data_IF_887822447375
#
_entry.id   IF_887822447375
#
_cell.length_a   1.000
_cell.length_b   1.000
_cell.length_c   1.000
_cell.angle_alpha   90.00
_cell.angle_beta   90.00
_cell.angle_gamma   90.00
#
_symmetry.space_group_name_H-M   'P 1'
#
loop_
_entity.id
_entity.type
_entity.pdbx_description
1 polymer ?
#
# COMPACT_ATOMS: atom_id res chain seq x y z
N UNK A 1 -6.16 -29.58 -3.04
CA UNK A 1 -4.76 -29.81 -1.94
C UNK A 1 -4.35 -28.75 -1.56
N UNK A 2 -4.29 -29.12 0.07
CA UNK A 2 -3.87 -27.70 0.84
C UNK A 2 -2.07 -27.87 1.30
N UNK A 3 -1.75 -26.80 1.53
CA UNK A 3 -0.34 -26.37 1.37
C UNK A 3 0.29 -26.68 2.39
N UNK A 4 1.15 -27.08 2.31
CA UNK A 4 2.16 -27.18 3.64
C UNK A 4 3.81 -26.49 3.61
N UNK A 5 4.00 -26.37 4.37
CA UNK A 5 5.49 -25.33 4.74
C UNK A 5 6.86 -26.45 4.05
N UNK A 6 6.22 -27.41 3.45
CA UNK A 6 7.57 -28.40 2.53
C UNK A 6 7.05 -27.48 1.40
N UNK A 7 5.96 -27.46 0.90
CA UNK A 7 5.86 -26.68 -0.40
C UNK A 7 6.50 -25.18 -0.20
N UNK A 8 6.78 -24.64 0.57
CA UNK A 8 7.23 -23.20 0.73
C UNK A 8 8.94 -23.40 0.57
N UNK A 9 9.32 -24.18 1.49
CA UNK A 9 10.60 -24.88 1.35
C UNK A 9 11.47 -25.02 -0.04
N UNK A 10 10.60 -25.82 -1.01
CA UNK A 10 10.85 -25.98 -2.08
C UNK A 10 10.54 -25.07 -3.19
N UNK A 11 9.76 -24.09 -2.87
CA UNK A 11 8.97 -22.69 -3.62
C UNK A 11 10.46 -21.73 -3.45
N UNK A 12 10.98 -21.94 -2.25
CA UNK A 12 11.94 -20.94 -2.04
C UNK A 12 13.50 -21.78 -2.93
N UNK A 13 13.84 -22.57 -3.54
CA UNK A 13 14.88 -23.39 -4.05
C UNK A 13 14.28 -22.85 -5.71
N UNK A 14 12.88 -22.45 -6.04
CA UNK A 14 12.74 -22.21 -7.47
C UNK A 14 12.71 -20.63 -7.59
N UNK A 15 12.54 -19.97 -6.25
CA UNK A 15 12.47 -18.53 -6.77
C UNK A 15 13.39 -18.00 -6.54
N UNK A 16 14.70 -18.53 -5.62
CA UNK A 16 16.11 -18.47 -5.84
C UNK A 16 16.83 -17.88 -7.23
N UNK A 17 17.08 -16.65 -7.22
CA UNK A 17 18.40 -16.35 -8.46
C UNK A 17 17.52 -15.38 -9.24
N UNK A 18 16.09 -15.64 -9.57
CA UNK A 18 14.52 -14.81 -9.69
C UNK A 18 14.59 -13.52 -9.16
N UNK A 19 14.13 -14.01 -7.93
CA UNK A 19 13.60 -13.41 -7.24
C UNK A 19 14.75 -12.90 -5.97
N UNK A 20 14.85 -11.36 -5.91
CA UNK A 20 15.25 -10.61 -4.85
C UNK A 20 15.29 -11.31 -3.50
N UNK A 21 16.29 -11.35 -2.94
CA UNK A 21 15.73 -11.66 -1.47
C UNK A 21 16.18 -9.90 -0.72
N UNK A 22 14.92 -9.43 -0.07
CA UNK A 22 14.58 -8.42 -0.05
C UNK A 22 15.12 -8.04 1.17
N UNK A 23 15.90 -6.86 1.53
CA UNK A 23 16.60 -5.99 2.70
C UNK A 23 15.55 -6.10 3.91
N UNK A 24 15.52 -6.79 5.22
CA UNK A 24 14.81 -6.86 5.64
C UNK A 24 16.00 -5.63 6.73
N UNK A 25 15.39 -4.53 6.90
CA UNK A 25 16.44 -2.96 7.26
C UNK A 25 15.60 -2.72 8.67
N UNK A 26 16.29 -2.73 9.66
CA UNK A 26 16.06 -1.56 11.32
C UNK A 26 15.52 -0.25 11.18
N UNK A 27 14.42 0.14 11.35
CA UNK A 27 13.68 1.51 11.62
C UNK A 27 13.89 2.06 13.05
N UNK A 28 15.23 2.85 13.13
CA UNK A 28 15.51 3.67 14.26
C UNK A 28 14.13 4.23 14.47
N UNK A 29 13.64 5.48 13.43
CA UNK A 29 12.27 6.16 14.03
C UNK A 29 11.12 5.70 14.44
N UNK A 30 10.97 4.29 14.14
CA UNK A 30 9.89 3.51 14.67
C UNK A 30 10.10 2.88 15.65
N UNK A 31 11.02 2.30 15.86
CA UNK A 31 11.63 1.62 17.19
C UNK A 31 11.65 2.76 18.69
N UNK A 32 12.23 3.88 18.07
CA UNK A 32 12.11 4.98 18.81
C UNK A 32 10.63 5.22 19.50
N UNK A 33 9.49 5.44 18.54
CA UNK A 33 8.47 6.02 18.61
C UNK A 33 7.73 4.83 19.54
N UNK A 34 7.72 3.86 19.22
CA UNK A 34 7.11 2.02 19.98
C UNK A 34 7.77 2.16 21.08
N UNK A 35 9.05 2.07 21.41
CA UNK A 35 10.04 1.06 22.82
C UNK A 35 10.17 -0.19 21.90
N UNK A 36 10.21 -0.35 20.63
CA UNK A 36 10.52 -1.90 20.40
C UNK A 36 11.46 -1.91 19.46
N UNK A 37 12.14 -2.75 18.55
CA UNK A 37 12.85 -3.39 17.54
C UNK A 37 11.79 -3.31 16.71
N UNK A 38 11.65 -2.04 15.78
CA UNK A 38 10.63 -2.08 14.25
C UNK A 38 12.26 -2.54 13.13
N UNK A 39 11.60 -3.54 12.67
CA UNK A 39 11.72 -3.88 10.92
C UNK A 39 11.08 -4.02 9.97
N UNK A 40 11.66 -3.53 8.28
CA UNK A 40 10.89 -3.11 7.43
C UNK A 40 11.24 -4.02 6.60
N UNK A 41 10.11 -5.54 5.91
CA UNK A 41 10.70 -6.05 4.83
C UNK A 41 10.28 -5.37 3.32
N UNK A 42 11.35 -4.99 3.05
CA UNK A 42 10.84 -4.47 1.56
C UNK A 42 11.09 -4.92 0.37
N UNK A 43 9.85 -5.45 0.17
CA UNK A 43 9.13 -6.03 -0.87
C UNK A 43 9.06 -4.66 -2.57
N UNK A 44 8.72 -3.56 -1.59
CA UNK A 44 9.11 -3.08 -2.60
C UNK A 44 10.45 -2.92 -3.77
N UNK A 45 11.32 -3.27 -3.02
CA UNK A 45 12.57 -3.31 -3.65
C UNK A 45 12.55 -4.66 -5.03
N UNK A 46 11.60 -5.28 -4.50
CA UNK A 46 11.77 -6.85 -5.52
C UNK A 46 11.65 -6.00 -6.85
N UNK A 47 12.34 -6.96 -7.96
CA UNK A 47 12.50 -6.53 -9.22
C UNK A 47 11.28 -5.99 -10.15
N UNK A 48 10.13 -6.65 -9.55
CA UNK A 48 8.80 -5.48 -10.35
C UNK A 48 8.29 -4.69 -9.58
N UNK A 49 8.64 -4.10 -8.56
CA UNK A 49 8.54 -3.21 -7.89
C UNK A 49 7.38 -4.30 -6.64
N UNK A 50 7.06 -5.34 -6.48
CA UNK A 50 6.58 -5.88 -5.26
C UNK A 50 6.61 -7.26 -4.79
N UNK A 51 6.21 -8.12 -4.20
CA UNK A 51 5.88 -9.32 -3.59
C UNK A 51 5.63 -10.49 -4.28
N UNK A 52 4.82 -9.94 -5.54
CA UNK A 52 4.16 -10.91 -5.97
C UNK A 52 4.48 -11.51 -7.27
N UNK A 53 6.19 -11.19 -7.45
CA UNK A 53 7.08 -12.08 -8.40
C UNK A 53 7.73 -13.24 -7.92
N UNK A 54 7.17 -13.43 -6.43
CA UNK A 54 7.44 -14.76 -5.71
C UNK A 54 6.97 -15.86 -6.73
N UNK A 55 5.55 -15.63 -5.71
CA UNK A 55 4.44 -16.68 -6.08
C UNK A 55 3.70 -16.83 -7.84
N UNK A 56 4.10 -16.01 -8.80
CA UNK A 56 4.37 -15.87 -10.03
C UNK A 56 5.31 -17.00 -10.29
N UNK A 57 6.65 -16.43 -9.88
CA UNK A 57 7.56 -17.25 -10.31
C UNK A 57 7.60 -18.79 -9.89
N UNK A 58 7.33 -19.17 -8.41
CA UNK A 58 7.19 -20.52 -8.40
C UNK A 58 6.01 -21.03 -9.34
N UNK A 59 4.56 -20.78 -9.60
CA UNK A 59 3.66 -21.08 -10.53
C UNK A 59 4.63 -21.49 -11.11
N UNK A 60 4.85 -20.08 -12.22
CA UNK A 60 5.19 -20.53 -13.77
C UNK A 60 6.38 -21.62 -14.20
N UNK A 61 7.36 -21.88 -12.51
CA UNK A 61 8.61 -22.53 -12.64
C UNK A 61 7.89 -24.38 -12.84
N UNK A 62 7.14 -24.23 -11.65
CA UNK A 62 6.13 -25.52 -11.85
C UNK A 62 5.90 -26.31 -12.87
N UNK A 63 4.83 -25.06 -13.86
CA UNK A 63 4.18 -25.28 -14.69
C UNK A 63 5.61 -25.71 -15.66
N UNK A 64 6.73 -25.19 -15.82
CA UNK A 64 7.87 -26.10 -16.61
C UNK A 64 8.32 -27.03 -16.26
N UNK A 65 8.66 -27.08 -14.69
CA UNK A 65 8.89 -28.58 -14.60
C UNK A 65 7.58 -29.77 -15.08
N UNK A 66 6.91 -29.56 -14.96
CA UNK A 66 5.90 -30.29 -15.52
C UNK A 66 5.23 -30.90 -16.98
N UNK A 67 5.90 -29.54 -17.73
CA UNK A 67 5.39 -30.00 -19.34
C UNK A 67 3.90 -29.56 -19.05
N UNK A 68 3.44 -28.30 -18.71
CA UNK A 68 2.18 -27.81 -18.67
C UNK A 68 2.29 -26.82 -19.05
N UNK A 69 0.97 -26.45 -20.02
CA UNK A 69 0.87 -25.02 -20.06
C UNK A 69 1.90 -24.51 -20.81
N UNK A 70 1.78 -24.47 -22.42
CA UNK A 70 2.54 -23.53 -23.21
C UNK A 70 2.34 -22.62 -23.46
N UNK A 71 1.56 -21.58 -22.59
CA UNK A 71 1.01 -20.55 -22.36
C UNK A 71 -0.09 -19.96 -21.60
N UNK A 72 0.23 -18.74 -20.96
CA UNK A 72 -0.63 -18.57 -19.40
C UNK A 72 -1.21 -17.44 -19.74
N UNK A 73 -2.45 -17.35 -18.93
CA UNK A 73 -2.92 -15.96 -18.82
C UNK A 73 -3.51 -15.36 -17.35
N UNK A 74 -3.73 -13.86 -17.06
CA UNK A 74 -3.72 -13.37 -15.85
C UNK A 74 -4.61 -12.48 -16.13
N UNK A 75 -5.98 -11.95 -15.17
CA UNK A 75 -6.15 -10.97 -15.12
C UNK A 75 -6.01 -10.10 -13.71
N UNK A 76 -5.62 -8.55 -14.55
CA UNK A 76 -4.46 -7.52 -13.48
C UNK A 76 -4.15 -6.50 -14.01
N UNK A 77 -4.39 -5.39 -13.28
CA UNK A 77 -4.27 -3.85 -13.90
C UNK A 77 -2.93 -3.63 -12.93
N UNK A 78 -2.32 -4.22 -11.94
CA UNK A 78 -1.32 -4.29 -11.18
C UNK A 78 -0.22 -5.01 -11.04
N UNK A 79 0.07 -5.16 -9.49
CA UNK A 79 1.49 -5.80 -9.37
C UNK A 79 1.48 -7.58 -10.01
N UNK A 80 0.36 -7.69 -10.05
CA UNK A 80 0.50 -9.33 -10.26
C UNK A 80 0.24 -9.34 -12.28
N UNK A 81 0.05 -8.68 -12.70
CA UNK A 81 0.19 -8.51 -13.99
C UNK A 81 1.88 -8.45 -14.27
N UNK A 82 2.82 -7.17 -13.84
CA UNK A 82 4.03 -6.90 -13.71
C UNK A 82 4.85 -8.91 -12.85
N UNK A 83 4.38 -8.93 -12.32
CA UNK A 83 5.11 -10.73 -11.47
C UNK A 83 4.64 -11.42 -13.11
N UNK A 84 3.53 -11.50 -12.86
CA UNK A 84 3.62 -12.91 -14.23
C UNK A 84 4.50 -12.71 -15.41
N UNK A 85 4.22 -11.64 -15.95
CA UNK A 85 4.75 -10.82 -17.20
C UNK A 85 6.15 -11.03 -17.03
N UNK A 86 7.27 -10.57 -16.19
CA UNK A 86 8.38 -10.71 -15.70
C UNK A 86 9.10 -12.58 -15.38
N UNK A 87 8.21 -13.27 -14.59
CA UNK A 87 8.31 -14.39 -14.24
C UNK A 87 8.10 -15.17 -15.66
N UNK A 88 7.30 -15.57 -16.61
CA UNK A 88 6.79 -15.66 -17.85
C UNK A 88 7.73 -15.96 -18.77
N UNK A 89 8.68 -14.28 -18.84
CA UNK A 89 9.59 -13.60 -19.98
C UNK A 89 10.96 -14.55 -19.52
N UNK A 90 11.43 -14.79 -18.21
CA UNK A 90 11.84 -15.41 -17.36
C UNK A 90 12.41 -16.64 -18.06
N UNK A 91 11.20 -17.54 -17.69
CA UNK A 91 10.94 -18.89 -18.78
C UNK A 91 10.63 -19.10 -19.60
N UNK A 92 10.70 -18.01 -20.67
CA UNK A 92 10.49 -18.60 -21.78
C UNK A 92 9.04 -18.77 -22.00
N UNK A 93 8.01 -18.62 -21.27
CA UNK A 93 6.80 -19.07 -21.39
C UNK A 93 5.88 -17.48 -22.27
N UNK A 94 5.20 -17.82 -22.85
CA UNK A 94 4.13 -16.84 -23.83
C UNK A 94 3.09 -16.62 -22.41
N UNK A 95 3.31 -15.24 -22.29
CA UNK A 95 1.91 -14.71 -21.23
C UNK A 95 1.23 -13.53 -22.02
N UNK A 96 -0.01 -13.93 -21.95
CA UNK A 96 -0.93 -12.62 -22.24
C UNK A 96 -2.02 -12.31 -20.54
N UNK A 97 -1.67 -10.43 -20.79
CA UNK A 97 -2.06 -9.63 -19.47
C UNK A 97 -3.87 -9.35 -19.74
N UNK A 98 -4.37 -9.45 -19.46
CA UNK A 98 -5.81 -8.61 -20.03
C UNK A 98 -5.89 -7.36 -18.58
N UNK A 99 -6.24 -6.83 -18.90
CA UNK A 99 -6.55 -5.31 -18.03
C UNK A 99 -7.61 -4.74 -18.18
N UNK A 100 -8.44 -3.93 -17.38
CA UNK A 100 -9.85 -3.03 -17.73
C UNK A 100 -8.65 -1.31 -18.67
N UNK A 101 -9.78 -1.21 -19.68
CA UNK A 101 -9.22 -0.35 -20.82
C UNK A 101 -9.24 0.93 -19.84
N UNK A 102 -9.21 1.11 -18.61
CA UNK A 102 -9.22 2.54 -17.44
C UNK A 102 -7.75 2.04 -17.19
N UNK A 103 -6.92 1.14 -17.02
CA UNK A 103 -6.30 0.80 -15.85
C UNK A 103 -5.09 1.61 -16.46
N UNK A 104 -4.06 2.33 -15.80
CA UNK A 104 -2.82 3.31 -15.37
C UNK A 104 -2.15 3.20 -16.90
N UNK A 105 -1.69 3.85 -17.40
CA UNK A 105 -0.85 3.64 -18.75
C UNK A 105 0.45 3.02 -18.29
N UNK A 106 0.98 3.87 -16.93
CA UNK A 106 2.44 3.11 -16.58
C UNK A 106 2.16 1.51 -16.19
N UNK A 107 1.19 1.04 -15.41
CA UNK A 107 0.99 -0.49 -15.38
C UNK A 107 1.00 -0.84 -16.51
N UNK A 108 0.07 -0.54 -17.59
CA UNK A 108 -0.01 -0.87 -18.82
C UNK A 108 1.60 -1.33 -19.53
N UNK A 109 2.41 -0.32 -19.71
CA UNK A 109 3.75 0.35 -20.48
C UNK A 109 4.79 -0.87 -19.76
N UNK A 110 4.87 -1.17 -18.26
CA UNK A 110 5.73 -1.70 -17.54
C UNK A 110 5.06 -3.46 -17.82
N UNK A 111 4.23 -3.65 -18.04
CA UNK A 111 3.47 -4.85 -18.21
C UNK A 111 4.08 -5.69 -19.55
N UNK A 112 3.98 -4.43 -20.43
CA UNK A 112 4.38 -4.45 -21.70
C UNK A 112 5.82 -4.82 -21.90
N UNK A 113 6.58 -4.18 -21.42
CA UNK A 113 7.73 -4.28 -21.55
C UNK A 113 8.78 -5.71 -20.85
N UNK A 114 7.95 -6.45 -19.77
CA UNK A 114 7.95 -7.21 -19.34
C UNK A 114 8.00 -8.67 -20.90
N UNK A 115 7.54 -7.68 -21.65
CA UNK A 115 7.47 -8.80 -22.66
C UNK A 115 6.09 -9.61 -23.06
N UNK A 116 4.67 -9.28 -22.01
CA UNK A 116 4.14 -10.08 -22.21
C UNK A 116 3.09 -9.42 -23.47
N UNK A 117 1.98 -9.94 -23.87
CA UNK A 117 0.75 -9.33 -24.68
C UNK A 117 -0.27 -8.87 -23.73
N UNK A 118 -0.44 -7.47 -23.80
CA UNK A 118 -1.65 -6.28 -22.77
C UNK A 118 -2.86 -6.38 -23.92
N UNK A 119 -3.48 -6.85 -23.61
CA UNK A 119 -5.44 -7.18 -24.14
C UNK A 119 -6.18 -6.34 -22.79
N UNK A 120 -6.42 -5.23 -23.23
CA UNK A 120 -7.66 -4.22 -22.70
C UNK A 120 -8.88 -4.60 -23.06
N UNK A 121 -9.47 -4.86 -21.99
CA UNK A 121 -10.77 -5.36 -22.45
C UNK A 121 -11.86 -5.11 -20.87
N UNK A 122 -12.93 -4.76 -20.91
CA UNK A 122 -13.49 -3.94 -20.22
C UNK A 122 -13.44 -3.02 -19.28
N UNK A 123 -14.27 -1.99 -18.70
CA UNK A 123 -14.48 -1.43 -17.94
C UNK A 123 -14.42 -1.62 -16.36
N UNK A 124 -14.20 -2.92 -16.07
CA UNK A 124 -13.69 -2.90 -14.66
C UNK A 124 -12.81 -4.57 -14.92
N UNK A 125 -12.29 -4.94 -13.65
CA UNK A 125 -11.30 -6.57 -13.36
C UNK A 125 -12.21 -7.08 -12.87
N UNK A 126 -13.64 -7.37 -13.42
CA UNK A 126 -14.77 -8.33 -13.53
C UNK A 126 -14.85 -8.61 -14.93
N UNK A 127 -15.04 -7.82 -15.33
CA UNK A 127 -14.91 -7.89 -17.13
C UNK A 127 -13.93 -8.34 -17.75
N UNK A 128 -12.19 -7.35 -17.43
CA UNK A 128 -11.44 -8.57 -17.25
C UNK A 128 -11.16 -10.02 -17.49
N UNK A 129 -11.59 -10.57 -15.89
CA UNK A 129 -11.49 -11.94 -15.65
C UNK A 129 -12.33 -12.51 -16.79
N UNK A 130 -13.49 -11.85 -17.03
CA UNK A 130 -14.32 -12.79 -17.69
C UNK A 130 -13.77 -12.87 -18.93
N UNK A 131 -12.67 -11.70 -19.45
CA UNK A 131 -11.99 -12.01 -21.19
C UNK A 131 -11.11 -13.43 -20.95
N UNK A 132 -9.89 -13.55 -19.40
CA UNK A 132 -9.11 -14.29 -19.39
C UNK A 132 -9.86 -15.54 -19.28
N UNK A 133 -11.01 -15.57 -18.63
CA UNK A 133 -11.97 -17.18 -18.84
C UNK A 133 -11.99 -17.30 -20.07
N UNK A 134 -12.28 -16.90 -21.04
CA UNK A 134 -12.68 -17.27 -22.65
C UNK A 134 -10.91 -17.66 -22.88
N UNK A 135 -10.17 -16.68 -22.59
CA UNK A 135 -8.55 -17.47 -23.60
C UNK A 135 -8.34 -18.33 -22.57
N UNK A 136 -8.65 -19.01 -21.36
CA UNK A 136 -8.91 -20.69 -20.44
C UNK A 136 -9.20 -21.34 -21.63
N UNK A 137 -10.99 -21.02 -22.02
CA UNK A 137 -11.04 -22.08 -22.76
C UNK A 137 -10.36 -22.14 -24.03
N UNK A 138 -9.50 -21.74 -24.59
CA UNK A 138 -8.49 -21.82 -25.68
C UNK A 138 -7.18 -22.09 -25.32
N UNK A 139 -7.29 -22.50 -24.41
CA UNK A 139 -5.71 -24.13 -23.57
C UNK A 139 -5.08 -23.01 -22.96
N UNK A 140 -5.24 -21.51 -22.68
CA UNK A 140 -4.55 -20.69 -21.45
C UNK A 140 -4.37 -21.30 -20.20
N UNK A 141 -3.46 -21.72 -19.33
CA UNK A 141 -3.34 -21.87 -18.16
C UNK A 141 -3.44 -20.71 -17.36
N UNK A 142 -4.26 -20.33 -16.34
CA UNK A 142 -4.87 -19.15 -15.44
C UNK A 142 -3.79 -19.21 -14.02
N UNK A 143 -3.21 -18.00 -14.34
CA UNK A 143 -2.11 -17.43 -13.23
C UNK A 143 -2.94 -16.94 -11.91
N UNK A 144 -3.52 -17.12 -11.07
CA UNK A 144 -4.19 -16.69 -10.13
C UNK A 144 -3.57 -15.64 -9.15
N UNK A 145 -4.08 -14.41 -9.30
CA UNK A 145 -3.35 -13.72 -8.35
C UNK A 145 -2.90 -13.98 -6.70
N UNK A 146 -3.36 -15.41 -6.26
CA UNK A 146 -3.45 -15.05 -4.50
C UNK A 146 -3.89 -16.73 -4.00
N UNK A 147 -5.26 -17.13 -4.51
CA UNK A 147 -5.78 -18.03 -4.52
C UNK A 147 -5.85 -19.24 -5.46
N UNK A 148 -4.37 -19.91 -5.16
CA UNK A 148 -3.65 -20.63 -5.73
C UNK A 148 -2.29 -21.61 -5.17
N UNK A 149 -2.42 -22.75 -4.13
CA UNK A 149 -1.78 -22.82 -3.42
C UNK A 149 0.15 -22.88 -3.54
N UNK A 150 0.64 -22.84 -5.27
CA UNK A 150 1.83 -22.82 -5.22
C UNK A 150 2.11 -21.53 -5.56
N UNK A 151 1.09 -20.81 -6.21
CA UNK A 151 1.19 -19.17 -6.02
C UNK A 151 1.55 -18.72 -4.31
N UNK A 152 0.82 -19.45 -3.03
CA UNK A 152 0.80 -19.00 -2.13
C UNK A 152 1.91 -19.58 -1.52
N UNK A 153 2.38 -20.98 -1.82
CA UNK A 153 4.01 -21.41 -1.38
C UNK A 153 5.31 -20.29 -1.96
N UNK A 154 5.26 -19.74 -3.13
CA UNK A 154 5.84 -18.78 -3.52
C UNK A 154 5.53 -17.29 -2.57
N UNK A 155 4.68 -16.84 -2.23
CA UNK A 155 4.98 -15.95 -1.69
C UNK A 155 5.20 -16.34 -0.08
N UNK A 156 5.07 -17.41 0.49
CA UNK A 156 5.27 -17.94 1.79
C UNK A 156 6.99 -17.54 1.84
N UNK A 157 7.67 -17.83 0.81
CA UNK A 157 9.24 -17.94 0.49
C UNK A 157 9.58 -16.38 1.71
N UNK A 158 8.49 -15.49 1.43
CA UNK A 158 8.99 -14.26 2.35
C UNK A 158 9.24 -14.34 3.63
N UNK A 159 8.39 -15.06 4.71
CA UNK A 159 8.24 -15.74 5.95
C UNK A 159 9.11 -16.22 6.36
N UNK A 160 10.29 -17.05 5.31
CA UNK A 160 11.59 -18.05 5.58
C UNK A 160 12.55 -16.95 5.81
N UNK A 161 12.67 -15.63 4.62
CA UNK A 161 13.48 -15.00 4.95
C UNK A 161 13.92 -14.57 5.91
N UNK A 162 12.10 -13.42 6.61
CA UNK A 162 12.41 -13.15 7.43
C UNK A 162 13.10 -13.73 8.85
N UNK A 163 12.76 -15.13 9.07
CA UNK A 163 12.97 -15.94 10.13
C UNK A 163 15.05 -15.68 9.92
N UNK A 164 15.28 -16.18 8.83
CA UNK A 164 16.59 -16.31 8.55
C UNK A 164 17.17 -15.02 8.74
N UNK A 165 16.63 -13.95 8.54
CA UNK A 165 17.45 -12.31 8.83
C UNK A 165 16.96 -11.99 10.08
N UNK A 166 16.13 -12.83 11.06
CA UNK A 166 15.52 -12.22 12.03
C UNK A 166 15.04 -13.43 12.95
N UNK A 167 15.64 -14.39 13.56
CA UNK A 167 15.20 -15.79 13.62
C UNK A 167 14.66 -15.34 15.47
N UNK A 168 14.72 -14.18 15.74
CA UNK A 168 14.33 -13.77 17.22
C UNK A 168 12.38 -12.83 16.85
N UNK A 169 12.05 -12.83 15.77
CA UNK A 169 10.76 -11.86 15.26
C UNK A 169 9.59 -12.41 16.23
N UNK A 170 9.05 -11.64 16.92
CA UNK A 170 8.19 -11.94 17.78
C UNK A 170 6.97 -11.50 16.87
N UNK A 171 6.50 -10.36 16.34
CA UNK A 171 5.65 -10.43 15.32
C UNK A 171 5.64 -9.59 14.05
N UNK A 172 5.00 -10.16 13.22
CA UNK A 172 4.58 -9.87 11.80
C UNK A 172 3.60 -8.98 11.23
N UNK A 173 3.46 -7.95 11.03
CA UNK A 173 2.57 -7.24 11.02
C UNK A 173 2.35 -7.10 8.79
N UNK A 174 1.15 -7.98 8.30
CA UNK A 174 1.56 -7.94 6.64
C UNK A 174 -0.07 -7.59 5.99
N UNK A 175 0.10 -6.85 5.09
CA UNK A 175 -1.30 -6.57 4.18
C UNK A 175 -1.97 -7.72 3.56
N UNK A 176 -3.49 -7.69 3.96
CA UNK A 176 -4.37 -9.01 3.47
C UNK A 176 -5.10 -7.93 2.27
N UNK A 177 -5.02 -8.91 1.06
CA UNK A 177 -6.02 -8.56 -0.20
C UNK A 177 -6.64 -9.87 -0.15
N UNK A 178 -6.39 -10.51 -1.22
CA UNK A 178 -7.16 -12.12 -1.58
C UNK A 178 -5.91 -13.38 -0.27
N UNK A 179 -5.32 -12.22 0.51
CA UNK A 179 -4.77 -13.45 1.49
C UNK A 179 -3.32 -14.26 1.17
N UNK A 180 -3.28 -14.77 -0.26
CA UNK A 180 -1.95 -15.18 -0.30
C UNK A 180 -0.58 -14.86 0.14
N UNK A 181 -0.17 -13.63 0.28
CA UNK A 181 0.98 -13.12 1.05
C UNK A 181 0.79 -13.56 2.37
N UNK A 182 -0.52 -13.11 3.48
CA UNK A 182 0.09 -13.85 4.31
C UNK A 182 -0.20 -15.23 4.61
N UNK A 183 -1.06 -15.73 4.01
CA UNK A 183 -1.00 -17.12 4.27
C UNK A 183 -0.33 -18.32 3.65
N UNK A 184 0.53 -17.53 2.99
CA UNK A 184 2.08 -18.12 2.62
C UNK A 184 2.98 -17.91 3.89
N UNK A 185 3.21 -16.48 4.11
CA UNK A 185 4.26 -16.00 5.14
C UNK A 185 3.86 -17.00 6.41
N UNK A 186 2.36 -16.52 7.23
CA UNK A 186 2.04 -17.08 8.21
C UNK A 186 2.12 -18.69 8.16
N UNK A 187 2.22 -19.53 7.15
CA UNK A 187 2.10 -20.97 7.26
C UNK A 187 3.94 -20.90 7.67
N UNK A 188 5.00 -20.30 6.51
CA UNK A 188 6.23 -20.72 6.57
C UNK A 188 6.83 -20.18 8.30
N UNK A 189 6.49 -19.04 8.76
CA UNK A 189 6.84 -18.72 10.32
C UNK A 189 6.17 -19.68 11.05
N UNK A 190 4.92 -20.35 11.47
CA UNK A 190 4.44 -21.15 11.71
C UNK A 190 5.25 -22.83 11.80
N UNK A 191 5.70 -22.79 10.88
CA UNK A 191 6.51 -24.39 10.93
C UNK A 191 7.27 -24.05 11.49
N UNK A 192 8.06 -23.21 11.35
CA UNK A 192 9.36 -22.98 12.04
C UNK A 192 9.50 -22.36 13.15
N UNK A 193 8.57 -21.42 13.87
CA UNK A 193 8.30 -20.31 15.26
C UNK A 193 7.52 -19.81 15.23
N UNK A 194 6.58 -21.33 15.73
CA UNK A 194 5.04 -21.36 16.25
C UNK A 194 4.62 -20.17 17.00
N UNK A 195 5.32 -19.41 18.00
CA UNK A 195 4.87 -18.53 18.70
C UNK A 195 4.75 -16.81 18.09
N UNK A 196 5.50 -16.92 16.68
CA UNK A 196 5.73 -15.54 16.33
C UNK A 196 4.24 -15.27 15.94
N UNK A 197 3.73 -14.26 16.37
CA UNK A 197 2.25 -13.43 16.00
C UNK A 197 2.57 -13.16 14.63
N UNK A 198 0.98 -13.69 13.85
CA UNK A 198 1.01 -12.76 12.44
C UNK A 198 -0.12 -11.73 12.04
N UNK A 199 -0.04 -10.94 12.21
CA UNK A 199 -0.94 -9.86 12.40
C UNK A 199 -1.45 -9.24 10.85
N UNK A 200 -2.52 -9.65 10.13
CA UNK A 200 -3.49 -9.18 9.39
C UNK A 200 -3.11 -7.72 9.13
N UNK A 201 -3.66 -6.82 8.16
CA UNK A 201 -4.43 -6.20 8.12
C UNK A 201 -4.65 -5.59 6.67
N UNK A 202 -6.43 -5.21 6.57
CA UNK A 202 -6.83 -4.66 5.91
C UNK A 202 -7.62 -2.90 5.60
N UNK A 203 -7.73 -2.79 4.41
CA UNK A 203 -8.67 -1.29 4.13
C UNK A 203 -9.54 -1.06 5.14
N UNK A 204 -9.78 -0.35 5.55
CA UNK A 204 -11.06 -0.45 6.11
C UNK A 204 -12.82 -0.08 5.32
N UNK A 205 -11.65 0.09 4.07
CA UNK A 205 -12.64 0.23 2.61
C UNK A 205 -13.56 -1.06 2.08
N UNK A 206 -12.62 -1.93 2.42
CA UNK A 206 -12.56 -3.32 1.90
C UNK A 206 -12.27 -4.44 2.67
N UNK A 207 -13.36 -4.96 3.82
CA UNK A 207 -12.54 -5.52 4.88
C UNK A 207 -13.45 -6.76 4.48
N UNK A 208 -13.03 -7.37 3.77
CA UNK A 208 -13.26 -9.03 3.12
C UNK A 208 -12.83 -9.94 4.13
N UNK A 209 -11.21 -10.26 4.61
CA UNK A 209 -11.50 -10.65 5.37
C UNK A 209 -12.18 -10.94 7.14
N UNK A 210 -12.39 -9.75 7.17
CA UNK A 210 -12.98 -9.38 8.41
C UNK A 210 -14.56 -9.91 8.61
N UNK A 211 -15.22 -9.57 7.76
CA UNK A 211 -16.36 -10.51 6.88
C UNK A 211 -16.67 -11.89 7.12
N UNK A 212 -15.19 -12.53 6.24
CA UNK A 212 -15.52 -14.13 5.84
C UNK A 212 -15.14 -13.98 7.78
N UNK A 213 -13.91 -13.75 8.37
CA UNK A 213 -13.93 -14.52 9.92
C UNK A 213 -15.26 -14.28 10.48
N UNK A 214 -16.06 -13.21 10.55
CA UNK A 214 -17.13 -12.85 11.43
C UNK A 214 -18.58 -13.95 10.98
N UNK A 215 -18.34 -14.06 9.43
CA UNK A 215 -19.67 -15.64 9.35
C UNK A 215 -18.89 -16.61 8.72
N UNK A 216 -17.60 -17.24 9.17
CA UNK A 216 -17.29 -18.02 9.14
C UNK A 216 -16.63 -18.64 7.47
N UNK A 217 -16.68 -18.24 7.01
CA UNK A 217 -16.57 -18.40 5.03
C UNK A 217 -16.22 -16.97 4.10
N UNK A 218 -15.89 -16.98 3.24
CA UNK A 218 -15.47 -15.91 2.27
C UNK A 218 -16.93 -15.66 1.92
N UNK A 219 -17.01 -14.32 2.54
CA UNK A 219 -18.12 -13.31 1.92
C UNK A 219 -18.07 -12.53 1.48
N UNK A 220 -18.36 -11.68 0.37
CA UNK A 220 -18.19 -10.35 -0.57
C UNK A 220 -18.63 -9.60 0.23
N UNK A 221 -17.75 -8.41 -0.06
CA UNK A 221 -18.24 -6.92 0.60
C UNK A 221 -18.48 -6.15 -0.23
N UNK A 222 -19.10 -4.73 -0.22
CA UNK A 222 -19.05 -3.45 -1.11
C UNK A 222 -17.44 -3.29 -1.15
N UNK A 223 -16.55 -2.81 -2.05
CA UNK A 223 -15.46 -2.44 -2.60
C UNK A 223 -15.50 -0.94 -2.67
N UNK A 224 -15.10 0.00 -1.35
CA UNK A 224 -15.15 1.04 -1.63
C UNK A 224 -13.71 1.81 -2.53
N UNK A 225 -13.70 3.15 -2.59
CA UNK A 225 -12.25 3.46 -3.56
C UNK A 225 -11.28 3.45 -2.04
N UNK A 226 -10.27 3.55 -2.42
CA UNK A 226 -8.76 2.88 -1.66
C UNK A 226 -7.89 3.21 -2.05
N UNK A 227 -6.50 3.96 -1.45
CA UNK A 227 -5.34 4.31 -1.63
C UNK A 227 -4.35 2.70 -1.78
N UNK A 228 -5.26 1.37 -1.14
CA UNK A 228 -4.04 0.55 -1.07
C UNK A 228 -5.07 -0.68 -1.88
N UNK A 229 -4.88 0.30 -3.41
CA UNK A 229 -5.66 -0.85 -4.09
C UNK A 229 -5.05 -2.23 -4.74
N UNK A 230 -3.81 -2.48 -4.30
CA UNK A 230 -3.10 -3.65 -4.18
C UNK A 230 -3.79 -5.02 -3.16
N UNK A 231 -4.64 -4.16 -2.35
CA UNK A 231 -5.71 -5.00 -1.48
C UNK A 231 -7.05 -4.53 -1.31
N UNK A 232 -7.30 -3.69 -2.57
CA UNK A 232 -8.91 -3.74 -2.53
C UNK A 232 -9.23 -5.11 -2.95
N UNK A 233 -9.74 -6.32 -2.43
CA UNK A 233 -10.10 -7.90 -2.98
C UNK A 233 -11.69 -7.38 -1.81
N UNK A 234 -12.60 -7.69 -2.70
CA UNK A 234 -14.33 -7.54 -2.29
C UNK A 234 -14.32 -9.08 -1.88
N UNK A 235 -13.60 -10.30 -1.86
CA UNK A 235 -13.95 -11.28 -1.88
C UNK A 235 -12.60 -12.26 -1.40
N UNK A 236 -12.69 -12.82 0.30
CA UNK A 236 -11.24 -13.44 0.32
C UNK A 236 -10.80 -14.96 -0.76
N UNK A 237 -9.83 -15.05 -0.84
CA UNK A 237 -9.68 -16.42 -1.83
C UNK A 237 -10.35 -17.60 -0.91
N UNK A 238 -10.50 -18.74 -1.31
CA UNK A 238 -11.56 -19.87 -0.62
C UNK A 238 -10.13 -21.04 -0.42
N UNK A 239 -9.13 -20.64 -1.06
CA UNK A 239 -8.02 -21.91 -0.57
C UNK A 239 -7.45 -20.60 0.73
N UNK A 240 -7.24 -19.54 0.68
CA UNK A 240 -6.36 -18.89 1.66
C UNK A 240 -7.14 -18.45 2.85
N UNK A 241 -8.45 -18.42 3.06
CA UNK A 241 -9.13 -18.12 4.23
C UNK A 241 -9.16 -19.13 5.02
N UNK A 242 -9.22 -20.30 5.00
CA UNK A 242 -8.85 -21.40 5.96
C UNK A 242 -7.80 -21.17 6.57
N UNK A 243 -6.67 -20.94 5.66
CA UNK A 243 -4.74 -20.76 6.64
C UNK A 243 -5.37 -19.57 7.44
N UNK A 244 -5.67 -18.67 6.72
CA UNK A 244 -5.68 -17.24 7.38
C UNK A 244 -6.46 -17.73 8.69
N UNK A 245 -7.71 -17.76 8.80
CA UNK A 245 -8.49 -18.61 10.08
C UNK A 245 -7.78 -19.35 11.45
N UNK A 246 -7.06 -20.08 10.49
CA UNK A 246 -6.60 -20.98 11.30
C UNK A 246 -4.84 -20.28 11.84
N UNK A 247 -4.14 -19.19 10.95
CA UNK A 247 -2.72 -19.36 11.11
C UNK A 247 -2.38 -17.38 11.67
N UNK A 248 -3.39 -16.83 11.70
CA UNK A 248 -3.55 -15.29 12.01
C UNK A 248 -3.63 -15.36 13.69
N UNK A 249 -3.05 -14.14 14.37
CA UNK A 249 -3.11 -14.27 15.83
C UNK A 249 -4.53 -13.24 15.65
N UNK A 250 -4.11 -12.21 14.44
CA UNK A 250 -5.38 -10.86 14.30
C UNK A 250 -5.20 -10.35 13.13
N UNK A 251 -6.60 -9.55 13.18
CA UNK A 251 -6.79 -8.77 12.29
C UNK A 251 -6.93 -7.41 12.47
N UNK A 252 -6.11 -5.95 11.62
CA UNK A 252 -6.90 -4.94 12.22
C UNK A 252 -7.46 -4.45 10.86
N UNK A 253 -7.91 -3.25 10.69
CA UNK A 253 -8.53 -2.05 9.89
C UNK A 253 -7.32 -0.90 10.21
N UNK A 254 -7.47 -0.36 8.54
CA UNK A 254 -6.58 0.84 8.87
C UNK A 254 -7.73 2.29 7.68
N UNK A 255 -7.64 2.80 7.70
CA UNK A 255 -8.70 4.01 7.11
C UNK A 255 -7.69 4.53 6.53
N UNK A 256 -8.06 5.37 4.98
CA UNK A 256 -7.85 5.75 4.09
C UNK A 256 -6.45 6.93 4.42
N UNK A 257 -6.54 7.72 5.37
CA UNK A 257 -5.94 8.78 5.75
C UNK A 257 -4.83 8.12 6.86
N UNK A 258 -4.75 7.15 7.69
CA UNK A 258 -3.82 6.21 8.30
C UNK A 258 -2.80 5.83 7.09
N UNK A 259 -3.13 5.74 6.08
CA UNK A 259 -2.61 5.20 4.93
C UNK A 259 -1.74 6.00 4.37
N UNK A 260 -2.07 7.08 4.42
CA UNK A 260 -1.79 8.90 3.42
C UNK A 260 -0.81 8.99 4.19
N UNK A 261 -0.46 8.83 6.14
CA UNK A 261 0.17 9.53 6.86
C UNK A 261 1.01 8.29 6.59
N UNK A 262 1.46 6.97 6.47
CA UNK A 262 2.22 6.32 6.76
C UNK A 262 3.05 6.24 5.35
N UNK A 263 2.05 6.11 4.12
CA UNK A 263 3.47 6.32 3.12
C UNK A 263 3.97 7.89 3.45
N UNK A 264 3.88 8.76 3.77
CA UNK A 264 4.76 10.21 4.06
C UNK A 264 5.45 9.40 4.75
N UNK A 265 5.09 8.60 6.06
CA UNK A 265 6.60 8.34 7.14
C UNK A 265 7.18 7.54 6.79
N UNK A 266 7.01 6.59 5.70
CA UNK A 266 8.13 5.72 4.91
C UNK A 266 9.35 6.80 4.17
N UNK A 267 8.28 7.37 3.00
CA UNK A 267 9.33 8.31 2.24
C UNK A 267 9.92 9.05 2.79
N UNK A 268 9.55 10.03 3.99
CA UNK A 268 10.16 10.76 5.48
C UNK A 268 11.61 10.04 5.64
N UNK A 269 10.80 9.42 6.89
CA UNK A 269 11.83 8.77 7.43
C UNK A 269 13.02 7.41 7.17
N UNK A 270 13.05 7.08 5.90
CA UNK A 270 13.55 5.78 5.43
C UNK A 270 13.65 5.93 4.40
N UNK A 271 13.04 7.29 3.43
CA UNK A 271 13.19 6.88 1.63
C UNK A 271 12.44 5.71 1.19
N UNK A 272 11.69 5.43 1.02
CA UNK A 272 10.95 4.05 0.66
C UNK A 272 9.93 4.83 0.40
N UNK A 273 9.80 4.41 -0.90
CA UNK A 273 8.71 4.64 -2.02
C UNK A 273 7.68 3.57 -1.76
N UNK A 274 6.83 3.70 -1.08
CA UNK A 274 5.74 2.56 -1.02
C UNK A 274 4.69 2.88 -1.49
N UNK A 275 4.03 1.97 -2.07
CA UNK A 275 2.18 2.26 -2.48
C UNK A 275 1.42 2.02 -1.46
N UNK A 276 0.26 2.18 -1.81
CA UNK A 276 -0.97 2.29 -0.64
C UNK A 276 -1.29 0.56 0.53
N UNK A 277 -0.96 -0.11 -0.28
CA UNK A 277 -0.51 -1.62 0.02
C UNK A 277 0.61 -1.86 1.25
N UNK A 278 1.39 -1.58 0.42
CA UNK A 278 2.86 -1.49 1.23
C UNK A 278 2.92 -0.37 2.76
N UNK A 279 2.01 0.34 2.34
CA UNK A 279 2.51 1.04 3.82
C UNK A 279 1.03 0.92 4.81
N UNK A 280 0.12 -0.27 4.39
CA UNK A 280 -0.93 -0.71 5.32
C UNK A 280 -0.40 -1.08 6.48
N UNK A 281 1.13 -1.98 6.85
CA UNK A 281 1.29 -2.55 7.60
C UNK A 281 2.18 -1.57 8.71
N UNK A 282 2.73 -0.51 8.18
CA UNK A 282 3.14 0.74 9.03
C UNK A 282 1.72 1.35 9.70
N UNK A 283 0.81 1.95 8.76
CA UNK A 283 -0.32 2.64 9.18
C UNK A 283 -0.56 2.06 10.31
N UNK A 284 -1.18 0.39 10.38
CA UNK A 284 -2.01 -0.25 11.54
C UNK A 284 -0.93 -0.35 12.68
N UNK A 285 0.70 -0.58 12.62
CA UNK A 285 1.62 -0.50 13.86
C UNK A 285 1.46 1.24 14.40
N UNK A 286 1.26 2.46 13.68
CA UNK A 286 1.39 3.81 14.20
C UNK A 286 -0.17 4.13 14.65
N UNK A 287 -1.24 3.36 14.35
CA UNK A 287 -2.44 3.54 14.83
C UNK A 287 -3.24 2.40 15.48
N UNK A 288 -3.93 1.48 14.92
CA UNK A 288 -4.89 0.51 15.66
C UNK A 288 -4.03 -0.40 16.73
N UNK A 289 -2.54 -0.73 16.44
CA UNK A 289 -1.77 -1.65 16.88
C UNK A 289 -0.65 -0.42 17.60
N UNK A 290 -0.96 0.81 18.27
CA UNK A 290 0.20 1.31 18.38
C UNK A 290 0.82 0.82 19.99
N UNK A 291 -0.52 0.75 20.57
CA UNK A 291 -0.56 0.46 22.41
C UNK A 291 -0.68 -0.81 22.96
N UNK A 292 -0.49 -1.73 21.91
CA UNK A 292 -1.00 -3.58 21.62
C UNK A 292 0.35 -3.94 22.23
N UNK A 293 0.42 -4.93 22.93
CA UNK A 293 1.76 -5.82 22.95
C UNK A 293 2.25 -6.32 21.54
N UNK A 294 3.30 -5.98 20.72
CA UNK A 294 3.46 -6.67 19.93
C UNK A 294 5.03 -7.70 19.90
N UNK A 295 5.40 -7.87 21.38
CA UNK A 295 6.34 -8.68 21.55
C UNK A 295 7.71 -7.37 21.29
N UNK A 296 9.04 -7.99 21.38
CA UNK A 296 10.54 -6.78 21.51
C UNK A 296 10.87 -7.16 20.25
N UNK A 297 10.33 -7.52 19.36
CA UNK A 297 11.00 -7.68 17.60
C UNK A 297 9.70 -7.41 16.60
N UNK A 298 9.21 -6.58 16.14
CA UNK A 298 8.03 -6.57 14.98
C UNK A 298 8.83 -6.44 13.83
N UNK A 299 8.55 -6.55 12.83
CA UNK A 299 8.87 -6.92 11.08
C UNK A 299 7.07 -6.36 10.54
N UNK A 300 7.46 -5.03 9.81
CA UNK A 300 6.65 -4.14 9.08
C UNK A 300 6.65 -5.03 7.73
N UNK A 301 5.98 -5.39 6.82
CA UNK A 301 5.93 -5.78 5.61
C UNK A 301 5.62 -4.65 4.62
N UNK A 302 6.35 -4.25 3.68
CA UNK A 302 6.51 -3.34 2.90
C UNK A 302 5.93 -4.12 1.38
N UNK A 303 4.80 -4.45 0.99
CA UNK A 303 4.21 -5.29 -0.05
C UNK A 303 4.82 -5.00 -1.13
N UNK A 304 4.88 -3.41 -1.58
CA UNK A 304 5.34 -2.49 -2.42
C UNK A 304 5.42 -1.56 -2.96
N UNK A 305 5.74 -0.76 -3.93
CA UNK A 305 6.32 0.53 -4.52
C UNK A 305 5.53 1.56 -5.44
N UNK A 306 4.57 0.67 -5.97
CA UNK A 306 4.32 0.53 -7.55
C UNK A 306 2.95 1.65 -7.42
N UNK A 307 3.31 3.06 -6.60
CA UNK A 307 2.35 3.66 -6.69
C UNK A 307 2.39 4.95 -7.90
N UNK A 308 1.74 5.67 -8.67
CA UNK A 308 1.52 6.42 -9.43
C UNK A 308 1.61 7.54 -9.00
N UNK A 309 2.74 8.36 -10.01
CA UNK A 309 3.24 9.90 -9.56
C UNK A 309 1.95 10.92 -9.47
N UNK A 310 0.98 10.45 -10.01
CA UNK A 310 0.27 11.68 -10.05
C UNK A 310 -1.04 11.56 -8.60
N UNK A 311 -1.31 10.07 -8.27
CA UNK A 311 -1.77 9.96 -7.21
C UNK A 311 -0.78 10.28 -5.44
N UNK A 312 0.41 10.04 -5.82
CA UNK A 312 1.42 10.43 -4.90
C UNK A 312 1.42 12.21 -4.83
N UNK A 313 1.53 12.70 -6.19
CA UNK A 313 1.23 14.34 -5.61
C UNK A 313 0.06 14.69 -4.95
N UNK A 314 -0.84 14.03 -4.74
CA UNK A 314 -2.53 14.05 -4.22
C UNK A 314 -2.73 13.78 -2.82
N UNK A 315 -1.95 12.62 -2.71
CA UNK A 315 -1.70 11.88 -1.05
C UNK A 315 -1.20 12.77 -0.64
N UNK A 316 0.67 13.26 -0.79
CA UNK A 316 1.37 13.97 0.25
C UNK A 316 1.43 14.94 0.75
N UNK A 317 0.02 16.54 -0.07
CA UNK A 317 -0.73 17.00 0.40
C UNK A 317 -1.61 17.52 1.69
N UNK A 318 -2.70 16.45 0.98
CA UNK A 318 -3.16 15.50 2.13
C UNK A 318 -3.01 15.15 3.52
N UNK A 319 -1.83 14.04 3.82
CA UNK A 319 -1.15 13.72 4.57
C UNK A 319 0.12 14.78 5.46
N UNK A 320 0.34 15.97 4.98
CA UNK A 320 1.34 17.05 5.50
C UNK A 320 -0.16 18.27 5.98
N UNK A 321 -0.97 18.29 5.45
CA UNK A 321 -2.13 18.67 5.89
C UNK A 321 -2.61 18.63 7.27
N UNK A 322 -2.98 17.10 7.12
CA UNK A 322 -3.39 16.22 8.73
C UNK A 322 -2.09 16.17 9.87
N UNK A 323 -0.79 16.15 9.51
CA UNK A 323 0.19 16.62 10.19
C UNK A 323 0.16 18.34 10.45
N UNK A 324 -0.29 18.90 10.26
CA UNK A 324 -0.05 20.12 10.68
C UNK A 324 0.73 21.22 9.99
N UNK A 325 1.30 20.40 9.04
CA UNK A 325 2.69 21.02 8.57
C UNK A 325 2.33 22.06 6.99
N UNK A 326 1.16 21.52 6.81
CA UNK A 326 0.65 22.61 5.48
C UNK A 326 -0.61 23.14 6.31
N UNK A 327 -1.23 24.26 6.11
CA UNK A 327 -2.60 24.84 6.84
C UNK A 327 -3.00 25.35 5.53
N UNK A 328 -4.65 25.14 5.22
CA UNK A 328 -5.47 26.26 4.33
C UNK A 328 -6.15 26.83 5.27
N UNK A 329 -6.29 28.49 4.89
CA UNK A 329 -6.46 29.79 5.75
C UNK A 329 -7.30 30.41 4.99
N UNK A 330 -8.13 31.00 5.69
CA UNK A 330 -8.85 32.14 4.56
C UNK A 330 -8.35 33.08 5.77
N UNK A 331 -8.34 34.12 5.36
CA UNK A 331 -8.02 35.90 6.37
C UNK A 331 -8.78 36.72 5.54
N UNK A 332 -9.77 37.63 6.49
CA UNK A 332 -10.31 38.81 6.17
C UNK A 332 -9.24 40.33 6.16
N UNK A 333 -9.24 40.93 5.47
CA UNK A 333 -8.31 42.03 5.85
C UNK A 333 -9.40 43.04 5.07
N UNK A 334 -8.44 44.38 5.06
CA UNK A 334 -9.20 45.93 5.05
C UNK A 334 -8.19 45.92 3.48
N UNK A 335 -9.64 46.27 2.51
CA UNK A 335 -9.18 46.73 1.14
C UNK A 335 -8.25 48.08 1.17
N UNK A 336 -7.24 48.22 1.85
CA UNK A 336 -6.47 49.38 1.82
C UNK A 336 -5.05 49.16 0.89
N UNK A 337 -4.81 49.88 0.93
CA UNK A 337 -2.77 50.08 -0.19
C UNK A 337 -2.20 49.18 1.09
N UNK A 338 -1.42 48.25 0.64
CA UNK A 338 -0.23 47.41 1.79
C UNK A 338 -1.14 46.57 2.88
N UNK A 339 -1.97 46.46 3.14
CA UNK A 339 -2.74 45.75 3.68
C UNK A 339 -2.29 44.20 3.42
N UNK A 340 -2.30 43.57 2.18
CA UNK A 340 -1.75 42.30 1.73
C UNK A 340 -0.40 42.38 2.63
N UNK A 341 0.35 43.31 2.30
CA UNK A 341 2.40 43.59 2.60
C UNK A 341 2.23 43.32 3.94
N UNK A 342 1.79 43.68 4.62
CA UNK A 342 1.90 43.55 5.85
C UNK A 342 1.35 42.17 6.48
N UNK A 343 0.50 41.27 6.05
CA UNK A 343 -0.06 39.91 6.41
C UNK A 343 1.44 38.84 5.88
N UNK A 344 1.74 39.41 4.96
CA UNK A 344 2.48 38.79 4.65
C UNK A 344 3.87 39.10 4.75
N UNK A 345 4.22 39.89 5.25
CA UNK A 345 5.63 40.41 6.45
C UNK A 345 5.50 39.82 7.79
N UNK A 346 4.06 40.13 8.12
CA UNK A 346 3.90 39.12 9.51
C UNK A 346 3.94 37.61 9.44
N UNK A 347 3.40 37.01 8.54
CA UNK A 347 3.86 35.55 8.08
C UNK A 347 5.28 35.10 8.26
N UNK A 348 6.17 36.28 7.37
CA UNK A 348 7.84 36.05 7.66
C UNK A 348 8.34 35.84 8.43
N UNK A 349 7.80 36.96 9.31
CA UNK A 349 8.43 37.03 10.62
C UNK A 349 8.39 35.70 11.27
N UNK A 350 6.96 35.63 11.60
CA UNK A 350 6.63 33.97 12.28
C UNK A 350 7.18 32.97 11.45
N UNK A 351 8.27 32.83 10.37
CA UNK A 351 8.84 31.61 9.73
C UNK A 351 7.98 30.79 9.04
N UNK A 352 6.84 31.64 8.21
CA UNK A 352 5.62 30.58 7.69
C UNK A 352 6.05 30.97 6.51
N UNK A 353 6.06 29.91 5.30
CA UNK A 353 6.27 29.88 4.08
C UNK A 353 4.86 29.89 3.30
N UNK A 354 4.93 31.04 2.36
CA UNK A 354 3.46 31.19 1.54
C UNK A 354 3.55 30.52 0.57
N UNK A 355 2.78 29.24 0.03
CA UNK A 355 2.36 28.09 -0.98
C UNK A 355 2.12 28.40 -2.35
N UNK A 356 1.04 28.84 -1.58
CA UNK A 356 -0.23 29.72 -2.67
C UNK A 356 -0.64 30.83 -1.86
N UNK A 357 -1.02 31.93 -2.66
CA UNK A 357 -1.91 33.09 -2.17
C UNK A 357 -2.97 33.78 -3.06
N UNK A 358 -4.22 33.43 -2.88
CA UNK A 358 -5.37 34.10 -4.11
C UNK A 358 -5.79 35.08 -2.89
N UNK A 359 -5.94 36.41 -3.69
CA UNK A 359 -6.48 37.39 -2.94
C UNK A 359 -7.88 37.73 -3.90
N UNK A 360 -8.74 37.66 -3.25
CA UNK A 360 -10.72 38.01 -3.55
C UNK A 360 -11.14 39.14 -3.39
N UNK A 361 -11.38 40.24 -3.73
CA UNK A 361 -11.88 41.16 -3.69
C UNK A 361 -13.25 41.58 -4.30
N UNK A 362 -13.73 40.52 -4.54
CA UNK A 362 -15.25 40.06 -5.11
C UNK A 362 -15.95 39.17 -4.22
N UNK A 363 -15.42 39.05 -3.28
CA UNK A 363 -16.40 38.29 -2.10
C UNK A 363 -17.36 38.69 -1.69
N UNK A 364 -18.74 37.92 -2.05
CA UNK A 364 -20.15 38.73 -1.71
C UNK A 364 -20.70 38.40 -0.84
N UNK A 365 -19.88 37.91 0.32
CA UNK A 365 -20.54 37.56 1.52
C UNK A 365 -19.49 39.23 2.43
N UNK A 366 -18.57 39.75 1.85
CA UNK A 366 -17.74 40.73 2.74
C UNK A 366 -18.49 42.12 2.24
N UNK A 367 -18.01 43.35 2.83
CA UNK A 367 -18.21 44.60 3.03
C UNK A 367 -17.21 45.30 1.97
N UNK A 368 -17.85 46.11 1.53
CA UNK A 368 -17.29 46.75 0.29
C UNK A 368 -15.59 47.10 0.74
N UNK A 369 -15.20 47.37 2.01
CA UNK A 369 -13.70 48.06 2.38
C UNK A 369 -13.12 46.73 3.13
N UNK A 370 -13.72 45.68 2.75
CA UNK A 370 -13.19 44.49 2.89
C UNK A 370 -12.89 43.54 1.43
N UNK A 371 -11.25 42.40 1.90
CA UNK A 371 -11.03 41.90 0.78
C UNK A 371 -10.78 40.07 1.23
N UNK A 372 -10.86 38.71 1.16
CA UNK A 372 -10.35 37.77 1.47
C UNK A 372 -9.35 37.62 0.60
N UNK A 373 -8.51 36.97 1.86
CA UNK A 373 -7.40 36.19 1.02
C UNK A 373 -7.22 34.53 1.61
N UNK A 374 -7.20 33.68 0.24
CA UNK A 374 -6.78 32.34 1.11
C UNK A 374 -5.32 31.97 0.67
N UNK A 375 -5.18 31.68 2.08
CA UNK A 375 -3.57 31.05 1.78
C UNK A 375 -3.67 29.24 2.12
N UNK A 376 -2.60 29.27 1.29
CA UNK A 376 -1.81 27.54 1.70
C UNK A 376 -0.69 28.19 2.77
N UNK A 377 -0.21 27.65 3.80
CA UNK A 377 0.81 28.11 4.31
C UNK A 377 1.67 26.25 4.46
N UNK A 378 3.04 26.66 4.61
CA UNK A 378 3.98 25.50 4.90
C UNK A 378 4.40 26.45 6.04
N UNK A 379 4.30 25.11 7.64
CA UNK A 379 4.90 25.24 9.09
C UNK A 379 6.26 24.30 9.42
N UNK A 380 7.15 24.42 10.26
CA UNK A 380 7.64 23.41 11.13
C UNK A 380 6.78 22.22 11.40
N UNK A 381 6.09 22.56 12.13
CA UNK A 381 5.54 21.56 12.89
C UNK A 381 4.02 22.12 13.21
N UNK A 382 3.01 20.75 13.84
CA UNK A 382 2.44 21.82 14.40
C UNK A 382 2.31 23.12 15.43
N UNK A 383 3.08 22.69 16.36
CA UNK A 383 3.21 24.25 17.51
C UNK A 383 3.79 25.43 16.52
N UNK A 384 4.56 25.19 15.69
CA UNK A 384 5.13 26.51 14.67
C UNK A 384 3.72 27.19 13.98
N UNK A 385 3.03 25.74 13.63
CA UNK A 385 1.20 26.24 12.59
C UNK A 385 0.15 27.40 14.02
N UNK A 386 0.26 26.61 15.43
CA UNK A 386 -0.29 27.50 16.14
C UNK A 386 -0.20 28.66 16.88
N UNK A 387 1.47 28.70 16.28
CA UNK A 387 1.82 30.32 17.00
C UNK A 387 1.60 31.16 15.72
N UNK A 388 1.88 30.57 14.25
CA UNK A 388 1.75 31.53 13.29
C UNK A 388 0.02 31.92 13.01
N UNK A 389 -0.93 31.11 14.05
CA UNK A 389 -2.43 31.32 14.01
C UNK A 389 -2.41 32.53 14.75
N UNK A 390 -1.71 32.16 16.23
CA UNK A 390 -2.15 33.25 17.33
C UNK A 390 -1.37 34.44 16.56
N UNK A 391 -0.27 34.48 16.42
CA UNK A 391 0.46 35.86 16.06
C UNK A 391 -0.81 36.50 14.79
N UNK A 392 -1.74 35.92 13.86
CA UNK A 392 -2.38 36.22 12.92
C UNK A 392 -3.12 37.29 13.64
N UNK A 393 -4.29 36.38 14.52
CA UNK A 393 -5.24 37.05 15.62
C UNK A 393 -5.12 38.12 16.79
N UNK A 394 -3.28 37.36 16.94
CA UNK A 394 -3.09 38.90 18.16
C UNK A 394 -3.13 40.22 17.51
N UNK A 395 -2.83 39.92 15.92
CA UNK A 395 -2.43 41.30 14.89
C UNK A 395 -3.83 41.63 14.71
N UNK A 396 -5.11 41.07 14.36
CA UNK A 396 -6.25 41.58 14.58
C UNK A 396 -7.03 41.20 13.29
N UNK A 397 -6.01 40.04 12.58
CA UNK A 397 -7.02 39.30 11.62
C UNK A 397 -8.27 38.26 11.93
N UNK A 398 -9.01 38.00 11.07
CA UNK A 398 -10.22 37.29 11.29
C UNK A 398 -9.43 35.88 10.28
N UNK A 399 -9.33 34.52 11.15
CA UNK A 399 -8.52 33.59 10.20
C UNK A 399 -9.33 32.54 10.34
N UNK A 400 -10.10 31.76 9.50
CA UNK A 400 -10.55 30.53 9.73
C UNK A 400 -9.57 29.77 8.50
N UNK A 401 -9.52 28.61 9.19
CA UNK A 401 -9.16 27.23 8.97
C UNK A 401 -10.27 26.89 7.67
N UNK A 402 -9.82 26.16 6.59
CA UNK A 402 -10.29 25.76 5.42
C UNK A 402 -10.16 24.11 6.09
N UNK A 403 -11.18 23.16 5.86
CA UNK A 403 -11.35 21.87 5.85
C UNK A 403 -10.84 21.39 5.14
#
# INVERSE_FOLDING_TARGET
MAISPQDIEAAQARVRGAALRTPLVYSQTLSRVSGREVFLKLENLQTTGSFKLRGALNRLQLLKERGEGDRVVAASAGNHAQGVAFAAKSLGIPATIVMPRGASISKQMATAGYGAQVILHGRDLSEALERAKELVAQGYVFIHPCDDPEVMAGQGTLGLEILEDLPGVDTVVIPVGGGGLAAGTALALKGRKPETAVIGVQAAAVPSLAAALEKGGPTPVAARPTLADGIRVPLIGSRTFPKLKELLQDLVLVEEMAIAQALLFLLEGKKILSEGAGAAATAAFLGPLKDRDLGRQVVLVVSGGNIDIPLLERVLPRALLERRRLWSLRVTLSDAPGALGRLASLLGEQGANILHLFHDRLAPELPLDYTRVELNLETRDREHGEKVLKALRDAGYEVEEKP
#
